data_IF_833912123661
#
_entry.id   IF_833912123661
#
_cell.length_a   1.000
_cell.length_b   1.000
_cell.length_c   1.000
_cell.angle_alpha   90.00
_cell.angle_beta   90.00
_cell.angle_gamma   90.00
#
_symmetry.space_group_name_H-M   'P 1'
#
loop_
_entity.id
_entity.type
_entity.pdbx_description
1 polymer ?
#
# COMPACT_ATOMS: atom_id res chain seq x y z
N UNK A 1 -14.30 17.52 -10.25
CA UNK A 1 -14.52 17.75 -8.88
C UNK A 1 -12.81 18.03 -8.56
N UNK A 2 -11.64 17.13 -8.30
CA UNK A 2 -10.49 17.90 -8.29
C UNK A 2 -9.80 19.33 -8.73
N UNK A 3 -10.21 19.05 -10.00
CA UNK A 3 -10.05 21.04 -10.63
C UNK A 3 -10.48 22.19 -10.12
N UNK A 4 -12.15 21.80 -9.53
CA UNK A 4 -12.77 22.96 -9.13
C UNK A 4 -12.98 22.69 -7.32
N UNK A 5 -11.86 21.70 -6.97
CA UNK A 5 -11.80 21.69 -5.97
C UNK A 5 -10.50 22.95 -5.01
N UNK A 6 -11.09 23.95 -4.22
CA UNK A 6 -10.12 24.77 -3.51
C UNK A 6 -10.35 24.67 -2.37
N UNK A 7 -9.23 25.59 -1.50
CA UNK A 7 -9.37 25.83 -0.07
C UNK A 7 -10.71 26.06 0.65
N UNK A 8 -11.47 26.83 0.12
CA UNK A 8 -12.38 27.78 0.75
C UNK A 8 -13.35 26.75 0.70
N UNK A 9 -13.58 25.60 -0.24
CA UNK A 9 -14.30 24.20 -0.86
C UNK A 9 -14.02 23.24 -0.34
N UNK A 10 -12.83 22.91 -0.29
CA UNK A 10 -12.99 21.58 0.21
C UNK A 10 -13.07 20.90 1.09
N UNK A 11 -13.98 21.04 2.45
CA UNK A 11 -14.28 20.88 2.88
C UNK A 11 -15.86 19.87 2.61
N UNK A 12 -16.68 21.07 2.41
CA UNK A 12 -17.66 20.38 1.59
C UNK A 12 -18.19 19.60 0.32
N UNK A 13 -16.64 19.60 -0.24
CA UNK A 13 -16.14 18.54 -1.42
C UNK A 13 -15.60 17.32 -0.73
N UNK A 14 -14.94 17.19 0.19
CA UNK A 14 -14.92 15.37 0.75
C UNK A 14 -15.41 15.44 1.51
N UNK A 15 -16.57 16.22 2.14
CA UNK A 15 -17.86 15.08 2.76
C UNK A 15 -18.79 14.54 1.80
N UNK A 16 -18.82 15.61 0.51
CA UNK A 16 -19.98 14.84 -0.67
C UNK A 16 -18.82 13.27 -1.00
N UNK A 17 -17.63 13.30 -0.99
CA UNK A 17 -16.59 12.11 -1.78
C UNK A 17 -16.71 11.17 -0.77
N UNK A 18 -16.86 11.24 0.47
CA UNK A 18 -16.76 10.19 1.47
C UNK A 18 -18.20 9.91 1.70
N UNK A 19 -19.31 10.68 1.35
CA UNK A 19 -20.56 10.20 1.61
C UNK A 19 -20.69 9.40 -0.17
N UNK A 20 -20.36 9.18 -1.19
CA UNK A 20 -20.15 8.96 -1.93
C UNK A 20 -19.26 7.50 -2.14
N UNK A 21 -18.39 7.17 -1.46
CA UNK A 21 -17.41 6.19 -0.69
C UNK A 21 -18.28 4.96 -0.25
N UNK A 22 -19.90 5.47 0.31
CA UNK A 22 -20.81 4.46 0.46
C UNK A 22 -21.67 4.11 -0.86
N UNK A 23 -21.45 4.53 -1.71
CA UNK A 23 -22.68 4.00 -2.66
C UNK A 23 -22.35 2.55 -2.94
N UNK A 24 -23.10 1.97 -3.69
CA UNK A 24 -23.08 0.47 -4.09
C UNK A 24 -22.05 0.34 -5.44
N UNK A 25 -21.94 1.37 -6.01
CA UNK A 25 -21.31 1.42 -7.66
C UNK A 25 -20.03 1.57 -7.39
N UNK A 26 -19.46 0.08 -7.35
CA UNK A 26 -17.68 -0.20 -7.05
C UNK A 26 -16.82 0.56 -7.82
N UNK A 27 -17.11 1.08 -9.40
CA UNK A 27 -16.06 1.96 -10.02
C UNK A 27 -16.25 3.07 -9.64
N UNK A 28 -17.27 3.92 -9.37
CA UNK A 28 -17.42 5.37 -8.57
C UNK A 28 -17.29 5.48 -7.32
N UNK A 29 -17.34 4.34 -6.46
CA UNK A 29 -16.63 4.23 -5.08
C UNK A 29 -14.89 4.78 -4.90
N UNK A 30 -14.45 4.02 -6.00
CA UNK A 30 -12.72 3.75 -6.45
C UNK A 30 -12.13 5.17 -6.89
N UNK A 31 -13.31 5.48 -8.38
CA UNK A 31 -12.82 6.95 -8.27
C UNK A 31 -12.89 8.24 -7.28
N UNK A 32 -14.22 7.79 -6.72
CA UNK A 32 -14.17 9.00 -5.13
C UNK A 32 -13.08 9.20 -4.85
N UNK A 33 -12.82 7.61 -4.01
CA UNK A 33 -10.92 7.70 -3.04
C UNK A 33 -10.07 8.18 -3.75
N UNK A 34 -10.03 7.87 -5.36
CA UNK A 34 -8.67 8.42 -5.77
C UNK A 34 -9.34 10.11 -6.24
N UNK A 35 -10.35 10.52 -5.98
CA UNK A 35 -10.48 11.84 -5.84
C UNK A 35 -9.75 12.88 -4.80
N UNK A 36 -10.20 12.03 -3.35
CA UNK A 36 -10.06 12.04 -2.33
C UNK A 36 -8.41 12.72 -2.21
N UNK A 37 -7.61 11.32 -2.69
CA UNK A 37 -6.01 11.02 -2.78
C UNK A 37 -5.23 12.74 -3.69
N UNK A 38 -6.03 12.75 -5.14
CA UNK A 38 -5.88 14.02 -5.52
C UNK A 38 -5.90 15.40 -4.83
N UNK A 39 -6.86 15.55 -4.33
CA UNK A 39 -7.29 16.90 -3.25
C UNK A 39 -6.08 16.78 -2.42
N UNK A 40 -6.13 15.63 -1.65
CA UNK A 40 -4.46 15.33 -0.22
C UNK A 40 -3.46 16.14 -0.84
N UNK A 41 -2.66 15.62 -2.26
CA UNK A 41 -1.79 16.52 -3.23
C UNK A 41 -2.02 17.45 -3.63
N UNK A 42 -3.05 18.46 -4.17
CA UNK A 42 -2.85 19.09 -4.58
C UNK A 42 -3.35 20.21 -3.39
N UNK A 43 -3.94 20.26 -1.97
CA UNK A 43 -4.39 21.26 -1.02
C UNK A 43 -3.64 20.17 0.51
N UNK A 44 -2.28 20.98 0.63
CA UNK A 44 -1.33 20.10 1.78
C UNK A 44 -2.40 20.63 2.97
N UNK A 45 -3.13 21.73 3.15
CA UNK A 45 -3.88 21.77 4.20
C UNK A 45 -5.59 20.92 4.59
N UNK A 46 -5.91 20.70 3.44
CA UNK A 46 -6.60 19.18 3.31
C UNK A 46 -6.27 18.03 3.48
N UNK A 47 -5.15 17.91 3.75
CA UNK A 47 -4.29 16.42 3.79
C UNK A 47 -5.16 15.68 4.69
N UNK A 48 -4.53 16.41 6.51
CA UNK A 48 -5.44 15.71 7.40
C UNK A 48 -6.45 14.82 7.32
N UNK A 49 -7.78 15.43 6.84
CA UNK A 49 -8.98 15.35 6.74
C UNK A 49 -9.30 13.86 5.81
N UNK A 50 -8.18 14.60 4.33
CA UNK A 50 -8.39 13.59 2.97
C UNK A 50 -8.08 11.89 4.19
N UNK A 51 -6.57 12.01 4.95
CA UNK A 51 -6.22 10.72 5.55
C UNK A 51 -7.52 10.12 6.34
N UNK A 52 -7.69 11.34 7.48
CA UNK A 52 -9.26 10.64 8.01
C UNK A 52 -10.05 10.15 7.48
N UNK A 53 -9.91 10.23 6.34
CA UNK A 53 -11.47 9.56 5.54
C UNK A 53 -10.90 8.46 5.56
N UNK A 54 -9.66 8.13 4.33
CA UNK A 54 -8.99 6.74 3.99
C UNK A 54 -8.61 5.97 4.70
N UNK A 55 -8.32 6.11 6.29
CA UNK A 55 -8.42 5.54 7.52
C UNK A 55 -9.55 4.91 7.59
N UNK A 56 -10.47 5.42 8.03
CA UNK A 56 -12.46 5.33 8.39
C UNK A 56 -12.45 4.23 7.09
N UNK A 57 -11.99 4.36 5.91
CA UNK A 57 -12.51 3.68 4.74
C UNK A 57 -11.52 2.47 4.48
N UNK A 58 -10.28 2.22 5.56
CA UNK A 58 -9.08 0.76 5.24
C UNK A 58 -9.95 0.33 6.71
N UNK A 59 -10.29 0.83 7.89
CA UNK A 59 -10.85 -0.17 8.85
C UNK A 59 -12.38 -0.31 8.44
N UNK A 60 -13.22 -0.11 7.38
CA UNK A 60 -14.18 -0.38 6.89
C UNK A 60 -14.49 -2.41 6.23
N UNK A 61 -15.42 -2.61 5.32
CA UNK A 61 -15.65 -4.25 5.74
C UNK A 61 -15.57 -4.15 3.54
N UNK A 62 -15.36 -3.31 2.96
CA UNK A 62 -15.67 -3.16 2.32
C UNK A 62 -14.11 -3.29 1.00
N UNK A 63 -13.52 -4.59 0.70
CA UNK A 63 -12.26 -4.86 0.40
C UNK A 63 -11.94 -4.24 -0.71
N UNK A 64 -12.74 -3.80 -1.91
CA UNK A 64 -12.45 -2.90 -2.40
C UNK A 64 -12.26 -1.41 -2.28
N UNK A 65 -12.51 -1.08 -1.49
CA UNK A 65 -12.23 0.50 -0.58
C UNK A 65 -11.30 0.56 -0.07
N UNK A 66 -11.07 -1.02 0.27
CA UNK A 66 -9.90 -1.02 1.61
C UNK A 66 -8.40 -0.52 0.51
N UNK A 67 -8.66 -1.96 -0.65
CA UNK A 67 -7.42 -1.86 -1.48
C UNK A 67 -7.07 -0.79 -2.22
N UNK A 68 -8.26 0.63 -2.77
CA UNK A 68 -8.27 1.74 -2.96
C UNK A 68 -7.35 2.21 -2.29
N UNK A 69 -7.92 2.29 -1.32
CA UNK A 69 -7.74 3.53 -0.34
C UNK A 69 -6.27 3.33 0.51
N UNK A 70 -5.62 2.00 0.39
CA UNK A 70 -4.24 1.66 1.13
C UNK A 70 -3.49 2.45 -0.55
N UNK A 71 -3.83 1.97 -1.89
CA UNK A 71 -3.09 2.63 -2.85
C UNK A 71 -3.04 3.91 -2.72
N UNK A 72 -3.92 4.70 -2.20
CA UNK A 72 -3.69 5.82 -2.16
C UNK A 72 -3.30 6.64 -1.08
N UNK A 73 -3.31 5.58 0.32
CA UNK A 73 -2.53 6.12 1.16
C UNK A 73 -0.89 6.55 0.88
N UNK A 74 -0.46 5.03 0.04
CA UNK A 74 0.57 5.10 -0.65
C UNK A 74 1.44 6.57 -1.18
N UNK A 75 0.39 6.83 -2.08
CA UNK A 75 0.89 7.90 -2.62
C UNK A 75 1.11 9.52 -1.44
N UNK A 76 0.27 9.41 -0.80
CA UNK A 76 0.59 10.29 0.56
C UNK A 76 1.32 10.39 1.31
N UNK A 77 1.66 8.91 1.88
CA UNK A 77 3.35 8.24 2.57
C UNK A 77 4.11 9.01 1.40
N UNK A 78 4.43 8.66 0.10
CA UNK A 78 5.42 9.36 -0.65
C UNK A 78 5.53 11.15 -0.73
N UNK A 79 4.53 11.40 -0.97
CA UNK A 79 4.15 13.34 -0.69
C UNK A 79 4.58 13.62 0.26
N UNK A 80 4.02 13.11 1.76
CA UNK A 80 4.37 13.81 2.74
C UNK A 80 5.17 12.79 3.80
N UNK A 81 6.52 12.42 3.42
CA UNK A 81 7.20 11.42 4.73
C UNK A 81 7.32 12.53 5.79
N UNK A 82 7.05 11.44 6.93
CA UNK A 82 7.29 11.69 8.20
C UNK A 82 6.00 12.13 8.46
N UNK A 83 4.69 12.90 7.85
CA UNK A 83 3.66 13.53 8.65
C UNK A 83 2.55 12.59 8.90
N UNK A 84 2.03 11.10 7.68
CA UNK A 84 1.41 10.25 8.65
C UNK A 84 1.31 8.82 8.85
N UNK A 85 2.36 8.89 9.83
CA UNK A 85 3.50 7.43 9.84
C UNK A 85 2.22 6.62 11.04
N UNK A 86 1.29 7.48 11.71
CA UNK A 86 0.45 7.07 12.72
C UNK A 86 -0.90 5.83 11.54
N UNK A 87 -0.65 5.78 10.22
CA UNK A 87 -1.57 5.25 9.46
C UNK A 87 -0.93 3.49 9.13
N UNK A 88 0.22 3.67 9.54
CA UNK A 88 1.02 2.34 8.87
C UNK A 88 0.13 1.03 9.84
N UNK A 89 0.48 1.40 11.35
CA UNK A 89 -0.59 0.36 12.25
C UNK A 89 -1.99 -0.29 11.65
N UNK A 90 -3.10 0.78 10.94
CA UNK A 90 -4.13 0.60 10.65
C UNK A 90 -4.08 -0.28 9.10
N UNK A 91 -3.19 0.33 8.53
CA UNK A 91 -2.97 -0.61 6.99
C UNK A 91 -1.85 -2.07 7.09
N UNK A 92 -1.15 -2.17 7.99
CA UNK A 92 -0.88 -3.73 8.80
C UNK A 92 -1.61 -4.35 9.36
N UNK A 93 -2.98 -3.83 10.34
CA UNK A 93 -4.25 -4.75 10.42
C UNK A 93 -5.01 -5.27 9.34
N UNK A 94 -4.66 -4.65 8.12
CA UNK A 94 -5.59 -4.89 7.30
C UNK A 94 -4.85 -5.53 5.66
N UNK A 95 -3.66 -5.89 5.79
CA UNK A 95 -2.98 -6.61 4.40
C UNK A 95 -3.61 -7.78 4.17
N UNK A 96 -4.05 -9.03 4.91
CA UNK A 96 -5.19 -9.73 4.51
C UNK A 96 -6.06 -9.62 3.89
N UNK A 97 -6.86 -8.45 3.67
CA UNK A 97 -8.22 -8.08 2.93
C UNK A 97 -7.50 -7.40 1.43
N UNK A 98 -6.13 -7.21 1.25
CA UNK A 98 -5.33 -6.97 0.43
C UNK A 98 -5.91 -8.49 -1.12
N UNK A 99 -6.13 -8.59 -1.98
CA UNK A 99 -6.78 -9.52 -2.64
C UNK A 99 -6.42 -9.14 -4.38
N UNK A 100 -6.33 -7.99 -4.39
CA UNK A 100 -6.01 -7.04 -6.03
C UNK A 100 -4.00 -7.19 -6.29
N UNK A 101 -4.01 -7.86 -6.91
CA UNK A 101 -2.42 -7.60 -7.29
C UNK A 101 -1.20 -6.31 -7.11
N UNK A 102 -1.92 -5.40 -7.39
CA UNK A 102 -1.99 -3.77 -7.03
C UNK A 102 -1.70 -3.84 -5.63
N UNK A 103 -2.87 -4.27 -5.04
CA UNK A 103 -3.01 -3.54 -3.14
C UNK A 103 -2.16 -4.75 -2.80
N UNK A 104 -1.92 -5.67 -3.21
CA UNK A 104 -1.24 -6.47 -1.82
C UNK A 104 0.49 -5.93 -2.65
N UNK A 105 0.90 -5.47 -3.79
CA UNK A 105 2.36 -5.09 -4.17
C UNK A 105 2.52 -3.29 -3.37
N UNK A 106 1.47 -3.09 -3.01
CA UNK A 106 1.59 -1.68 -2.53
C UNK A 106 1.98 -1.70 -0.50
N UNK A 107 0.89 -2.68 -0.41
CA UNK A 107 1.33 -3.16 0.94
C UNK A 107 2.15 -3.75 1.44
N UNK A 108 2.79 -4.47 0.40
CA UNK A 108 4.39 -4.81 0.74
C UNK A 108 5.44 -3.79 0.64
N UNK A 109 5.00 -3.02 -0.44
CA UNK A 109 5.99 -2.15 -0.17
C UNK A 109 6.03 -1.08 0.55
N UNK A 110 5.04 -0.41 1.24
CA UNK A 110 4.65 0.42 2.71
C UNK A 110 5.25 -0.82 3.78
N UNK A 111 5.40 -2.03 4.01
CA UNK A 111 6.31 -2.77 4.86
C UNK A 111 7.68 -2.83 4.51
N UNK A 112 8.06 -3.14 3.69
CA UNK A 112 9.74 -2.35 3.48
C UNK A 112 10.12 -1.48 3.48
N UNK A 113 9.48 0.03 2.99
CA UNK A 113 9.84 1.37 3.35
C UNK A 113 9.79 2.06 4.59
N UNK A 114 8.95 1.03 5.29
CA UNK A 114 8.99 2.04 6.61
C UNK A 114 9.04 0.36 7.72
N UNK A 115 9.71 -0.42 7.17
CA UNK A 115 10.19 -1.42 8.40
C UNK A 115 10.84 -1.31 9.70
N UNK A 116 11.33 0.28 9.94
CA UNK A 116 11.82 0.55 10.95
C UNK A 116 10.65 1.27 11.59
N UNK A 117 9.39 1.07 11.91
CA UNK A 117 8.42 2.14 12.13
C UNK A 117 7.64 1.06 12.41
N UNK A 118 7.90 -0.53 12.08
CA UNK A 118 6.57 -1.92 11.56
C UNK A 118 7.37 -2.64 12.85
N UNK A 119 6.65 -3.21 13.32
CA UNK A 119 7.08 -4.26 14.45
C UNK A 119 6.60 -5.30 13.49
N UNK A 120 7.41 -6.51 13.73
CA UNK A 120 7.47 -7.30 13.65
C UNK A 120 6.76 -8.16 11.46
N UNK A 121 8.01 -7.27 11.38
CA UNK A 121 8.05 -6.92 9.16
C UNK A 121 7.69 -8.24 8.73
N UNK A 122 8.46 -9.10 9.44
CA UNK A 122 9.01 -10.73 9.00
C UNK A 122 7.94 -11.22 8.97
N UNK A 123 7.41 -11.14 9.81
CA UNK A 123 6.09 -11.95 10.65
C UNK A 123 4.67 -11.51 9.18
N UNK A 124 4.38 -10.29 9.30
CA UNK A 124 3.78 -9.74 8.50
C UNK A 124 3.71 -10.39 6.84
N UNK A 125 5.26 -10.64 6.20
CA UNK A 125 5.75 -10.86 5.00
C UNK A 125 5.42 -12.12 4.94
N UNK A 126 5.68 -13.12 5.65
CA UNK A 126 5.50 -14.63 5.75
C UNK A 126 4.33 -15.04 4.76
N UNK A 127 3.24 -14.43 4.94
CA UNK A 127 2.13 -15.12 4.07
C UNK A 127 2.31 -15.11 2.88
N UNK A 128 3.19 -13.90 2.06
CA UNK A 128 3.27 -13.62 0.82
C UNK A 128 4.36 -14.38 0.51
N UNK A 129 5.46 -14.74 0.50
CA UNK A 129 6.52 -15.67 0.91
C UNK A 129 5.90 -17.32 0.39
N UNK A 130 4.76 -17.32 1.64
CA UNK A 130 4.60 -19.29 1.29
C UNK A 130 3.65 -18.99 -0.24
N UNK A 131 3.18 -17.74 -1.34
CA UNK A 131 2.62 -17.87 -1.87
C UNK A 131 3.48 -17.08 -2.86
N UNK A 132 4.55 -17.09 -2.99
CA UNK A 132 5.59 -16.34 -3.52
C UNK A 132 5.30 -16.78 -5.15
N UNK A 133 5.38 -17.76 -5.40
CA UNK A 133 5.08 -18.75 -7.06
C UNK A 133 3.59 -18.21 -7.33
N UNK A 134 2.62 -18.15 -6.68
CA UNK A 134 1.36 -17.98 -7.17
C UNK A 134 1.19 -16.34 -7.32
N UNK A 135 1.86 -15.84 -6.99
CA UNK A 135 1.68 -14.11 -7.17
C UNK A 135 2.03 -13.75 -8.57
N UNK A 136 1.85 -12.43 -8.92
CA UNK A 136 1.50 -11.76 -9.82
C UNK A 136 3.00 -11.17 -9.65
N UNK A 137 3.86 -10.41 -11.06
CA UNK A 137 5.06 -10.38 -10.91
C UNK A 137 5.52 -8.83 -10.55
N UNK A 138 4.56 -7.89 -10.59
CA UNK A 138 4.35 -7.18 -10.04
C UNK A 138 4.36 -7.12 -8.19
N UNK A 139 4.02 -8.19 -7.46
CA UNK A 139 3.87 -8.59 -6.19
C UNK A 139 5.50 -9.19 -5.79
N UNK A 140 5.89 -10.30 -6.88
CA UNK A 140 7.16 -10.74 -6.58
C UNK A 140 8.25 -9.65 -6.69
N UNK A 141 8.54 -8.93 -7.58
CA UNK A 141 9.40 -7.87 -7.82
C UNK A 141 9.11 -6.83 -6.40
N UNK A 142 8.14 -6.84 -6.06
CA UNK A 142 7.89 -5.69 -4.48
C UNK A 142 8.24 -6.78 -3.83
N UNK A 143 8.08 -7.88 -3.12
CA UNK A 143 8.74 -8.71 -2.02
C UNK A 143 9.89 -8.79 -2.12
N UNK A 144 10.61 -9.12 -3.46
CA UNK A 144 12.64 -9.12 -3.47
C UNK A 144 13.09 -7.52 -3.00
N UNK A 145 12.49 -6.03 -3.52
CA UNK A 145 12.76 -5.07 -3.02
C UNK A 145 12.19 -4.86 -1.25
N UNK A 146 11.54 -5.29 -0.91
CA UNK A 146 10.89 -5.42 0.70
C UNK A 146 11.98 -5.84 1.29
N UNK A 147 12.42 -7.17 0.83
CA UNK A 147 13.54 -8.08 1.83
C UNK A 147 14.67 -7.41 1.88
N UNK A 148 15.22 -6.94 0.45
CA UNK A 148 16.37 -6.35 0.71
C UNK A 148 16.48 -4.88 1.36
N UNK A 149 15.12 -4.10 1.95
CA UNK A 149 15.21 -3.25 2.16
C UNK A 149 15.29 -3.59 3.64
N UNK A 150 14.63 -4.75 4.12
CA UNK A 150 14.51 -4.73 5.36
C UNK A 150 15.98 -5.53 6.26
N UNK A 151 16.65 -6.68 4.83
CA UNK A 151 18.02 -7.37 5.44
C UNK A 151 18.85 -5.81 5.75
N UNK A 152 18.82 -4.78 4.67
CA UNK A 152 19.85 -3.51 5.29
C UNK A 152 19.53 -3.35 6.47
N UNK A 153 17.92 -2.86 6.68
CA UNK A 153 17.93 -2.66 8.13
C UNK A 153 18.02 -3.42 9.53
N UNK A 154 17.88 -4.76 9.26
CA UNK A 154 17.83 -5.52 10.42
C UNK A 154 18.64 -7.36 9.30
N UNK A 155 19.53 -7.48 9.32
CA UNK A 155 20.26 -8.21 8.65
C UNK A 155 19.60 -10.02 9.26
N UNK A 156 20.03 -9.97 10.49
CA UNK A 156 19.61 -11.43 11.48
C UNK A 156 18.03 -11.52 11.11
N UNK A 157 17.10 -10.73 11.23
CA UNK A 157 15.79 -10.80 10.89
C UNK A 157 15.30 -11.39 9.76
N UNK A 158 16.02 -10.89 8.60
CA UNK A 158 15.96 -10.77 7.13
C UNK A 158 16.49 -12.10 6.18
N UNK A 159 17.69 -12.80 6.89
CA UNK A 159 18.66 -13.01 6.12
C UNK A 159 18.07 -14.58 5.50
N UNK A 160 17.52 -15.37 6.26
CA UNK A 160 16.69 -16.75 5.97
C UNK A 160 15.19 -16.47 5.07
N UNK A 161 14.75 -15.55 5.19
CA UNK A 161 13.46 -15.07 3.86
C UNK A 161 14.22 -14.67 2.96
N UNK A 162 15.55 -13.85 2.77
CA UNK A 162 15.93 -13.25 1.92
C UNK A 162 16.44 -14.46 0.87
N UNK A 163 17.33 -15.09 1.60
CA UNK A 163 17.93 -16.47 0.89
C UNK A 163 17.10 -17.05 0.29
N UNK A 164 15.51 -17.58 0.97
CA UNK A 164 14.75 -18.58 0.59
C UNK A 164 14.21 -17.63 -0.87
N UNK A 165 14.11 -16.65 -0.71
CA UNK A 165 13.16 -15.57 -1.83
C UNK A 165 14.01 -15.72 -2.99
N UNK A 166 15.73 -15.47 -2.82
CA UNK A 166 16.34 -15.17 -4.07
C UNK A 166 16.42 -16.27 -4.81
N UNK A 167 16.84 -17.74 -3.84
CA UNK A 167 16.85 -19.22 -4.09
C UNK A 167 15.63 -19.24 -4.94
N UNK A 168 13.96 -19.06 -4.69
CA UNK A 168 12.77 -19.19 -5.65
C UNK A 168 12.66 -18.03 -6.72
N UNK A 169 12.85 -17.54 -6.64
CA UNK A 169 13.20 -16.58 -8.00
C UNK A 169 14.04 -16.91 -9.16
N UNK A 170 15.40 -16.87 -8.52
CA UNK A 170 16.30 -17.49 -9.18
C UNK A 170 16.13 -19.09 -10.20
N UNK A 171 15.18 -20.17 -9.72
CA UNK A 171 14.83 -21.40 -10.52
C UNK A 171 14.58 -21.15 -11.79
N UNK A 172 14.80 -21.89 -12.65
CA UNK A 172 14.44 -22.21 -14.12
C UNK A 172 12.96 -22.29 -14.53
N UNK A 173 12.15 -21.24 -15.14
CA UNK A 173 11.06 -20.90 -15.65
C UNK A 173 10.53 -19.55 -14.65
N UNK A 174 10.69 -19.15 -14.17
CA UNK A 174 10.24 -17.75 -13.86
C UNK A 174 10.32 -16.80 -14.50
N UNK A 175 9.37 -15.99 -14.55
CA UNK A 175 9.67 -14.90 -15.36
C UNK A 175 11.31 -13.68 -15.43
N UNK A 176 11.80 -13.78 -16.67
CA UNK A 176 12.54 -13.05 -16.79
C UNK A 176 12.96 -12.07 -15.94
N UNK A 177 12.13 -10.82 -15.94
CA UNK A 177 12.25 -9.62 -14.91
C UNK A 177 12.54 -9.85 -13.66
N UNK A 178 12.30 -11.00 -12.63
CA UNK A 178 11.85 -12.00 -11.16
C UNK A 178 13.27 -12.20 -11.31
N UNK A 179 13.69 -12.83 -12.28
CA UNK A 179 14.94 -13.80 -11.98
C UNK A 179 16.05 -12.61 -12.15
N UNK A 180 16.05 -11.81 -13.19
CA UNK A 180 17.00 -10.67 -13.13
C UNK A 180 16.95 -9.72 -11.94
N UNK A 181 16.05 -9.29 -11.26
CA UNK A 181 16.33 -8.69 -10.30
C UNK A 181 16.61 -9.35 -9.24
N UNK A 182 16.08 -10.75 -8.80
CA UNK A 182 16.74 -12.14 -8.01
C UNK A 182 18.23 -11.72 -7.95
N UNK A 183 19.09 -11.44 -9.33
CA UNK A 183 20.97 -11.50 -9.61
C UNK A 183 21.30 -10.52 -9.28
N UNK A 184 20.66 -9.23 -9.53
CA UNK A 184 21.18 -7.73 -8.71
C UNK A 184 21.57 -7.64 -7.86
#
# INVERSE_FOLDING_TARGET
>A
VVTICRQRNAQLVLDELNEYCNSVDVAFVRKSIKCIGQIAIKLPEAAKRCVDILVSLVSGKASYAIEESVCVICDLLRKYPGEFESILNTVCQNLDQLKEARAKAVGIWILGEYCHLIENVDVLLDPYLDTFHDEQPIVQLTILSSLVKLFIYNQDIAKDQLQFVLSEATKPGNIPDVKNRALI
#
